data_IF_857543888514
#
_entry.id   IF_857543888514
#
_cell.length_a   1.000
_cell.length_b   1.000
_cell.length_c   1.000
_cell.angle_alpha   90.00
_cell.angle_beta   90.00
_cell.angle_gamma   90.00
#
_symmetry.space_group_name_H-M   'P 1'
#
loop_
_entity.id
_entity.type
_entity.pdbx_description
1 polymer ?
#
# COMPACT_ATOMS: atom_id res chain seq x y z
N UNK A 1 -50.23 -14.74 20.09
CA UNK A 1 -48.66 -14.45 20.91
C UNK A 1 -49.15 -15.14 21.98
N UNK A 2 -48.10 -16.11 22.06
CA UNK A 2 -48.15 -17.28 23.61
C UNK A 2 -48.53 -16.07 24.81
N UNK A 3 -49.63 -16.03 25.78
CA UNK A 3 -49.56 -15.57 26.84
C UNK A 3 -48.82 -15.50 28.20
N UNK A 4 -48.02 -17.09 28.05
CA UNK A 4 -46.98 -17.08 28.85
C UNK A 4 -45.79 -16.27 28.15
N UNK A 5 -45.52 -15.59 27.06
CA UNK A 5 -44.44 -14.95 26.50
C UNK A 5 -44.60 -13.54 27.21
N UNK A 6 -45.85 -12.96 27.41
CA UNK A 6 -46.35 -11.40 28.48
C UNK A 6 -46.17 -11.71 29.75
N UNK A 7 -46.16 -13.08 30.43
CA UNK A 7 -45.72 -12.94 31.90
C UNK A 7 -44.37 -13.23 32.03
N UNK A 8 -43.64 -13.57 31.00
CA UNK A 8 -41.66 -13.41 30.92
C UNK A 8 -41.32 -11.76 30.97
N UNK A 9 -42.01 -10.86 30.26
CA UNK A 9 -41.39 -9.89 29.98
C UNK A 9 -42.13 -9.01 31.13
N UNK A 10 -42.78 -9.70 31.89
CA UNK A 10 -43.47 -8.48 33.09
C UNK A 10 -42.52 -8.60 34.14
N UNK A 11 -41.97 -9.60 34.34
CA UNK A 11 -40.83 -10.32 35.27
C UNK A 11 -39.41 -9.12 35.53
N UNK A 12 -39.47 -8.97 33.73
CA UNK A 12 -37.59 -8.61 33.72
C UNK A 12 -37.70 -7.06 34.42
N UNK A 13 -36.69 -7.24 35.34
CA UNK A 13 -36.16 -5.94 35.92
C UNK A 13 -35.74 -5.12 34.94
N UNK A 14 -36.33 -4.13 34.46
CA UNK A 14 -35.70 -3.00 33.25
C UNK A 14 -34.12 -2.73 33.97
N UNK A 15 -34.46 -2.10 35.18
CA UNK A 15 -33.50 -1.25 35.69
C UNK A 15 -31.97 -2.20 35.38
N UNK A 16 -32.26 -3.41 36.01
CA UNK A 16 -31.19 -4.32 35.55
C UNK A 16 -30.72 -5.01 34.18
N UNK A 17 -31.74 -5.33 33.64
CA UNK A 17 -31.53 -5.67 31.88
C UNK A 17 -30.77 -4.47 31.22
N UNK A 18 -31.21 -2.96 31.73
CA UNK A 18 -30.38 -2.01 30.79
C UNK A 18 -28.84 -2.03 31.61
N UNK A 19 -29.20 -2.19 32.70
CA UNK A 19 -27.33 -2.25 33.09
C UNK A 19 -26.51 -3.38 32.31
N UNK A 20 -27.17 -4.43 32.36
CA UNK A 20 -26.33 -5.74 31.56
C UNK A 20 -26.23 -5.25 29.63
N UNK A 21 -27.35 -4.35 29.44
CA UNK A 21 -27.07 -3.79 27.97
C UNK A 21 -25.83 -3.17 27.68
N UNK A 22 -26.31 -2.36 28.78
CA UNK A 22 -24.79 -1.44 28.45
C UNK A 22 -23.43 -1.82 28.62
N UNK A 23 -23.44 -2.79 29.67
CA UNK A 23 -22.17 -3.67 29.86
C UNK A 23 -21.41 -4.12 28.90
N UNK A 24 -22.51 -5.20 27.83
CA UNK A 24 -22.24 -5.65 26.95
C UNK A 24 -22.03 -5.24 26.14
N UNK A 25 -22.91 -3.25 25.49
CA UNK A 25 -21.67 -2.71 24.74
C UNK A 25 -20.48 -2.19 24.60
N UNK A 26 -20.16 -2.19 26.12
CA UNK A 26 -18.89 -1.64 26.06
C UNK A 26 -18.01 -2.24 25.89
N UNK A 27 -17.74 -4.01 26.27
CA UNK A 27 -17.33 -5.00 25.97
C UNK A 27 -17.00 -4.94 24.50
N UNK A 28 -17.87 -5.52 23.83
CA UNK A 28 -17.97 -5.28 22.26
C UNK A 28 -17.57 -4.17 22.08
N UNK A 29 -17.59 -2.69 21.99
CA UNK A 29 -16.86 -1.61 21.98
C UNK A 29 -15.30 -1.83 22.14
N UNK A 30 -14.99 -2.52 23.65
CA UNK A 30 -13.49 -2.95 24.16
C UNK A 30 -12.63 -3.71 23.13
N UNK A 31 -13.37 -4.82 22.62
CA UNK A 31 -13.14 -5.96 21.69
C UNK A 31 -12.73 -5.71 20.32
N UNK A 32 -13.50 -4.81 20.13
CA UNK A 32 -13.30 -4.23 18.43
C UNK A 32 -11.91 -2.99 18.57
N UNK A 33 -11.74 -1.99 19.85
CA UNK A 33 -11.06 -1.63 19.72
C UNK A 33 -9.55 -2.35 20.09
N UNK A 34 -9.70 -3.61 20.76
CA UNK A 34 -8.15 -3.93 20.82
C UNK A 34 -8.21 -5.09 19.18
N UNK A 35 -8.90 -5.42 18.68
CA UNK A 35 -9.01 -5.98 17.46
C UNK A 35 -8.32 -5.53 16.52
N UNK A 36 -8.47 -3.59 15.89
CA UNK A 36 -8.41 -2.49 15.53
C UNK A 36 -6.32 -2.20 16.08
N UNK A 37 -6.37 -2.32 16.95
CA UNK A 37 -5.08 -2.10 17.50
C UNK A 37 -4.66 -3.56 17.64
N UNK A 38 -4.59 -4.96 17.27
CA UNK A 38 -4.11 -5.61 17.24
C UNK A 38 -3.33 -5.74 15.66
N UNK A 39 -4.23 -5.24 14.64
CA UNK A 39 -4.42 -5.12 13.44
C UNK A 39 -3.09 -4.18 12.95
N UNK A 40 -3.49 -2.83 13.30
CA UNK A 40 -2.32 -2.19 12.97
C UNK A 40 -0.87 -2.11 13.53
N UNK A 41 -0.57 -3.37 14.47
CA UNK A 41 0.71 -3.55 15.06
C UNK A 41 0.95 -4.81 14.25
N UNK A 42 0.13 -5.87 13.69
CA UNK A 42 0.85 -6.28 13.08
C UNK A 42 1.35 -6.03 11.38
N UNK A 43 0.16 -5.11 10.79
CA UNK A 43 0.61 -4.06 9.85
C UNK A 43 1.88 -3.49 9.57
N UNK A 44 2.35 -2.62 10.86
CA UNK A 44 3.57 -1.99 10.92
C UNK A 44 4.53 -3.00 11.16
N UNK A 45 4.45 -4.12 11.87
CA UNK A 45 5.78 -5.52 11.78
C UNK A 45 5.80 -6.00 10.14
N UNK A 46 4.75 -6.21 9.76
CA UNK A 46 4.96 -6.63 8.35
C UNK A 46 5.54 -5.66 7.62
N UNK A 47 5.39 -4.35 7.55
CA UNK A 47 5.98 -3.41 6.83
C UNK A 47 7.41 -2.92 7.11
N UNK A 48 7.50 -3.06 8.20
CA UNK A 48 9.04 -3.22 9.12
C UNK A 48 9.65 -4.56 8.14
N UNK A 49 9.63 -5.75 8.58
CA UNK A 49 10.21 -6.79 7.91
C UNK A 49 10.27 -6.48 6.36
N UNK A 50 9.17 -6.18 5.34
CA UNK A 50 9.40 -5.60 4.26
C UNK A 50 10.91 -4.91 4.11
N UNK A 51 10.90 -3.78 4.52
CA UNK A 51 11.82 -2.99 4.94
C UNK A 51 12.98 -2.89 4.47
N UNK A 52 12.67 -4.45 5.64
CA UNK A 52 14.45 -4.73 6.14
C UNK A 52 14.66 -6.18 4.54
N UNK A 53 13.84 -6.26 4.22
CA UNK A 53 13.91 -7.69 2.88
C UNK A 53 14.65 -6.61 1.49
N UNK A 54 14.05 -5.25 1.34
CA UNK A 54 14.61 -4.40 0.69
C UNK A 54 15.96 -3.93 0.85
N UNK A 55 15.97 -3.42 1.89
CA UNK A 55 17.60 -2.85 2.44
C UNK A 55 18.71 -4.27 2.03
N UNK A 56 18.16 -5.22 2.74
CA UNK A 56 18.95 -6.55 2.20
C UNK A 56 19.34 -6.90 0.86
N UNK A 57 18.13 -6.82 0.45
CA UNK A 57 18.19 -7.00 -1.62
C UNK A 57 19.04 -6.02 -1.58
N UNK A 58 18.61 -4.87 -1.86
CA UNK A 58 19.95 -3.49 -1.93
C UNK A 58 21.25 -3.62 -1.54
N UNK A 59 21.55 -3.83 -0.59
CA UNK A 59 23.04 -4.34 -0.01
C UNK A 59 23.62 -5.65 -0.77
N UNK A 60 22.89 -6.32 -1.10
CA UNK A 60 23.14 -7.99 -2.11
C UNK A 60 23.47 -7.51 -3.19
N UNK A 61 22.40 -6.83 -3.86
CA UNK A 61 22.50 -6.27 -5.30
C UNK A 61 23.55 -5.42 -5.20
N UNK A 62 23.90 -4.50 -4.49
CA UNK A 62 25.60 -3.48 -4.57
C UNK A 62 26.71 -4.53 -4.36
N UNK A 63 26.43 -5.63 -3.74
CA UNK A 63 27.65 -6.47 -3.09
C UNK A 63 28.28 -7.41 -4.46
N UNK A 64 26.99 -8.01 -5.12
CA UNK A 64 27.46 -8.53 -6.05
C UNK A 64 27.43 -8.01 -7.82
N UNK A 65 28.28 -6.62 -7.08
CA UNK A 65 28.49 -6.01 -8.62
C UNK A 65 28.01 -4.88 -9.40
N UNK A 66 26.70 -4.50 -9.04
CA UNK A 66 25.85 -3.87 -9.04
C UNK A 66 25.90 -2.33 -8.49
N UNK A 67 26.60 -1.45 -9.02
CA UNK A 67 26.80 -0.17 -9.01
C UNK A 67 25.85 0.65 -9.18
N UNK A 68 25.76 1.83 -8.62
CA UNK A 68 24.27 2.73 -8.68
C UNK A 68 24.88 3.13 -9.79
N UNK A 69 23.84 3.54 -10.48
CA UNK A 69 24.09 4.38 -11.87
C UNK A 69 24.10 6.14 -11.74
N UNK A 70 23.55 6.43 -10.46
CA UNK A 70 23.04 7.45 -10.26
C UNK A 70 23.71 7.91 -8.71
N UNK A 71 23.64 9.27 -8.65
CA UNK A 71 23.54 10.02 -7.31
C UNK A 71 22.03 9.86 -5.86
N UNK A 72 22.35 10.02 -4.73
CA UNK A 72 21.45 9.48 -4.07
C UNK A 72 20.34 10.39 -4.44
N UNK A 73 20.66 11.78 -4.12
CA UNK A 73 19.50 13.04 -4.84
C UNK A 73 19.17 12.59 -6.16
N UNK A 74 19.92 11.73 -7.35
CA UNK A 74 18.42 11.73 -8.40
C UNK A 74 17.39 10.55 -8.12
N UNK A 75 17.56 9.43 -7.65
CA UNK A 75 16.81 8.16 -7.28
C UNK A 75 15.22 9.21 -6.39
N UNK A 76 15.90 10.27 -5.60
CA UNK A 76 14.56 10.93 -4.72
C UNK A 76 13.60 11.72 -5.50
N UNK A 77 14.28 12.84 -6.65
CA UNK A 77 14.09 13.12 -7.59
C UNK A 77 13.12 12.49 -8.65
N UNK A 78 13.98 11.00 -8.87
CA UNK A 78 12.92 10.23 -9.79
C UNK A 78 11.46 9.46 -8.72
N UNK A 79 11.72 9.25 -7.70
CA UNK A 79 10.57 8.95 -6.70
C UNK A 79 9.79 9.60 -7.07
N UNK A 80 9.90 10.95 -6.62
CA UNK A 80 8.98 12.10 -6.44
C UNK A 80 8.13 12.26 -8.13
N UNK A 81 9.07 11.92 -9.03
CA UNK A 81 8.32 12.09 -10.34
C UNK A 81 7.37 10.97 -10.42
N UNK A 82 7.54 9.69 -9.99
CA UNK A 82 6.72 8.44 -10.30
C UNK A 82 5.75 9.20 -9.54
N UNK A 83 5.55 9.48 -8.25
CA UNK A 83 4.63 9.81 -7.06
C UNK A 83 3.64 10.87 -8.17
N UNK A 84 4.49 11.95 -8.61
CA UNK A 84 3.59 13.17 -9.43
C UNK A 84 2.63 12.25 -10.63
N UNK A 85 3.19 11.38 -11.02
CA UNK A 85 2.91 10.61 -12.12
C UNK A 85 1.58 10.15 -11.88
N UNK A 86 1.62 8.95 -10.36
CA UNK A 86 0.65 8.48 -9.96
C UNK A 86 -0.74 8.61 -9.69
N UNK A 87 -0.46 10.35 -9.43
CA UNK A 87 -1.70 11.40 -8.69
C UNK A 87 -1.52 11.94 -10.27
N UNK A 88 -1.46 11.94 -11.28
CA UNK A 88 -2.00 13.37 -12.21
C UNK A 88 -3.04 12.49 -13.27
N UNK A 89 -4.26 12.84 -12.76
CA UNK A 89 -5.33 12.86 -13.00
C UNK A 89 -5.63 13.51 -14.35
N UNK A 90 -4.66 13.58 -15.90
CA UNK A 90 -5.05 14.94 -16.70
C UNK A 90 -5.40 13.95 -18.04
N UNK A 91 -6.42 14.71 -18.46
CA UNK A 91 -7.15 14.90 -19.65
C UNK A 91 -5.88 15.04 -20.67
N UNK A 92 -5.76 14.15 -21.23
CA UNK A 92 -4.41 14.20 -22.30
C UNK A 92 -3.53 12.77 -21.76
N UNK A 93 -3.08 12.16 -21.29
CA UNK A 93 -2.41 11.38 -20.98
C UNK A 93 -2.91 9.69 -21.02
N UNK A 94 -4.18 9.47 -21.59
CA UNK A 94 -4.60 8.31 -21.43
C UNK A 94 -6.17 7.80 -20.95
N UNK A 95 -7.18 9.40 -20.45
CA UNK A 95 -8.65 9.17 -19.96
C UNK A 95 -8.67 9.75 -18.63
N UNK A 96 -10.06 9.51 -18.28
CA UNK A 96 -10.52 10.36 -17.27
C UNK A 96 -9.97 9.79 -16.37
N UNK A 97 -8.78 8.51 -16.22
CA UNK A 97 -8.81 8.28 -14.84
C UNK A 97 -7.04 7.78 -15.31
N UNK A 98 -6.43 8.18 -15.75
CA UNK A 98 -5.53 7.81 -16.62
C UNK A 98 -3.75 8.47 -15.70
N UNK A 99 -3.28 7.27 -15.32
CA UNK A 99 -1.77 7.87 -14.72
C UNK A 99 -0.62 8.15 -16.39
N UNK A 100 0.30 9.14 -15.96
CA UNK A 100 1.00 9.41 -16.65
C UNK A 100 2.01 8.30 -16.91
N UNK A 101 1.88 7.31 -17.52
CA UNK A 101 2.45 6.51 -18.01
C UNK A 101 3.66 6.44 -18.61
N UNK A 102 3.94 7.38 -19.37
CA UNK A 102 5.07 7.70 -20.34
C UNK A 102 5.66 8.17 -19.54
N UNK A 103 6.34 8.47 -18.40
CA UNK A 103 6.31 9.31 -17.37
C UNK A 103 7.06 7.63 -16.88
N UNK A 104 6.43 7.16 -16.00
CA UNK A 104 7.25 6.02 -15.40
C UNK A 104 7.64 5.05 -16.33
N UNK A 105 7.33 5.17 -17.30
CA UNK A 105 8.52 3.96 -18.37
C UNK A 105 9.80 4.88 -18.46
N UNK A 106 9.68 6.06 -18.76
CA UNK A 106 10.87 6.93 -18.80
C UNK A 106 11.68 7.21 -17.63
N UNK A 107 11.26 6.47 -16.50
CA UNK A 107 12.42 6.76 -15.17
C UNK A 107 12.46 5.22 -15.31
N UNK A 108 12.15 3.97 -15.14
CA UNK A 108 12.04 2.88 -15.64
C UNK A 108 13.01 2.15 -16.87
N UNK A 109 13.07 2.99 -17.99
CA UNK A 109 14.18 3.07 -18.65
C UNK A 109 15.37 3.55 -18.26
N UNK A 110 15.75 4.78 -17.48
CA UNK A 110 16.84 4.92 -16.59
C UNK A 110 17.52 3.96 -15.65
N UNK A 111 17.11 3.19 -15.25
CA UNK A 111 17.33 1.86 -14.48
C UNK A 111 18.59 1.11 -15.31
N UNK A 112 19.36 1.05 -15.03
CA UNK A 112 20.87 0.30 -15.71
C UNK A 112 20.98 -1.33 -14.51
N UNK A 113 20.88 -1.37 -13.28
CA UNK A 113 21.09 -2.26 -12.45
C UNK A 113 19.66 -2.40 -11.30
N UNK A 114 19.86 -4.14 -10.72
CA UNK A 114 18.93 -4.27 -10.16
C UNK A 114 18.81 -3.37 -8.46
N UNK A 115 20.49 -2.95 -8.33
CA UNK A 115 20.52 -2.13 -7.15
C UNK A 115 19.81 -0.48 -7.03
N UNK A 116 19.79 -0.20 -8.76
CA UNK A 116 19.07 1.26 -9.13
C UNK A 116 17.52 0.59 -9.09
N UNK A 117 16.97 -0.11 -9.15
CA UNK A 117 15.74 -0.48 -8.85
C UNK A 117 15.37 -0.94 -7.36
N UNK A 118 16.07 -1.24 -6.63
CA UNK A 118 16.03 -1.13 -4.76
C UNK A 118 16.25 0.10 -4.16
N UNK A 119 17.36 0.79 -5.34
CA UNK A 119 17.56 2.17 -4.36
C UNK A 119 16.25 3.16 -4.66
N UNK A 120 15.57 3.14 -6.08
CA UNK A 120 14.30 4.08 -6.56
C UNK A 120 13.51 3.55 -5.40
N UNK A 121 12.78 2.06 -5.24
CA UNK A 121 11.96 1.64 -3.87
C UNK A 121 12.52 2.29 -2.81
N UNK A 122 13.69 2.30 -2.31
CA UNK A 122 13.81 2.56 -1.03
C UNK A 122 13.61 4.64 -0.95
N UNK A 123 14.25 5.12 -1.85
CA UNK A 123 13.77 6.39 -2.09
C UNK A 123 12.61 6.88 -2.33
N UNK A 124 11.77 5.91 -2.77
CA UNK A 124 10.07 6.57 -2.71
C UNK A 124 9.52 6.27 -1.46
N UNK A 125 9.84 5.15 -0.46
CA UNK A 125 9.84 5.41 0.52
C UNK A 125 8.13 4.45 0.87
N UNK A 126 7.02 5.02 1.57
CA UNK A 126 5.74 5.18 2.08
C UNK A 126 5.25 6.10 1.24
N UNK A 127 3.98 6.33 0.52
CA UNK A 127 3.37 7.69 0.22
C UNK A 127 1.55 7.30 0.05
N UNK A 128 1.22 7.97 1.12
CA UNK A 128 -0.28 8.16 1.24
C UNK A 128 -0.75 8.51 -0.66
N UNK A 129 -1.29 7.14 -1.44
CA UNK A 129 -2.10 6.98 -2.33
C UNK A 129 -3.45 7.02 -2.05
N UNK A 130 -4.02 7.45 -3.51
CA UNK A 130 -5.57 7.16 -3.59
C UNK A 130 -5.29 6.01 -5.05
N UNK A 131 -6.43 4.64 -5.05
CA UNK A 131 -6.35 3.86 -5.86
C UNK A 131 -7.34 4.41 -6.92
N UNK A 132 -6.90 4.28 -7.96
CA UNK A 132 -8.35 5.39 -9.15
C UNK A 132 -9.43 4.69 -9.13
N UNK A 133 -9.88 2.93 -8.47
CA UNK A 133 -11.24 2.64 -8.14
C UNK A 133 -11.86 2.76 -6.99
N UNK A 134 -10.60 3.19 -6.01
CA UNK A 134 -11.09 3.16 -4.43
C UNK A 134 -11.84 4.60 -4.16
N UNK A 135 -13.15 4.62 -4.17
CA UNK A 135 -14.13 6.07 -4.31
C UNK A 135 -13.81 6.24 -2.46
N UNK A 136 -13.12 5.98 -2.00
CA UNK A 136 -12.65 6.33 -0.67
C UNK A 136 -11.38 5.38 0.02
N UNK A 137 -10.93 6.71 0.68
CA UNK A 137 -9.57 6.34 1.72
C UNK A 137 -8.49 6.25 0.55
N UNK A 138 -7.54 7.09 1.32
CA UNK A 138 -6.08 7.02 0.79
C UNK A 138 -5.72 6.04 1.80
N UNK A 139 -4.51 5.35 1.40
CA UNK A 139 -3.87 4.27 2.01
C UNK A 139 -2.22 4.29 1.44
N UNK A 140 -1.38 3.91 2.81
CA UNK A 140 0.30 4.09 2.48
C UNK A 140 0.53 3.14 1.38
N UNK A 141 1.28 3.22 0.56
CA UNK A 141 2.13 1.86 -0.56
C UNK A 141 4.15 2.64 -0.61
N UNK A 142 4.34 1.08 -1.06
CA UNK A 142 5.67 1.09 -0.92
C UNK A 142 5.59 1.00 -2.88
N UNK A 143 6.62 1.29 -3.69
CA UNK A 143 6.54 1.45 -4.89
C UNK A 143 6.01 0.24 -5.61
N UNK A 144 6.67 -1.00 -5.09
CA UNK A 144 5.71 -2.01 -5.73
C UNK A 144 4.23 -2.13 -5.28
N UNK A 145 3.53 -1.92 -4.29
CA UNK A 145 2.34 -1.77 -4.05
C UNK A 145 1.56 -0.64 -4.96
N UNK A 146 1.77 0.19 -5.07
CA UNK A 146 1.50 1.50 -5.77
C UNK A 146 1.57 1.09 -7.26
N UNK A 147 2.47 0.38 -7.70
CA UNK A 147 1.99 -0.23 -9.33
C UNK A 147 1.32 -1.35 -9.30
N UNK A 148 1.27 -2.57 -8.26
CA UNK A 148 -0.17 -3.24 -7.94
C UNK A 148 -1.50 -2.80 -8.30
N UNK A 149 -1.52 -1.91 -7.46
CA UNK A 149 -2.55 -1.07 -7.14
C UNK A 149 -3.30 -0.21 -7.84
N UNK A 150 -2.14 0.91 -8.58
CA UNK A 150 -2.66 1.91 -8.93
C UNK A 150 -2.46 1.62 -10.66
N UNK A 151 -1.57 0.83 -11.26
CA UNK A 151 -1.35 0.64 -12.97
C UNK A 151 -2.03 -0.64 -13.16
N UNK A 152 -2.51 -0.44 -14.46
CA UNK A 152 -3.32 -1.94 -15.19
C UNK A 152 -2.17 -2.78 -14.71
N UNK A 153 -2.65 -4.17 -15.17
CA UNK A 153 -1.65 -5.55 -15.10
C UNK A 153 -0.87 -5.15 -16.69
N UNK A 154 -1.37 -4.33 -17.90
CA UNK A 154 -0.33 -4.20 -18.91
C UNK A 154 0.94 -3.57 -18.91
N UNK A 155 0.49 -2.29 -18.03
CA UNK A 155 1.35 -1.39 -17.68
C UNK A 155 2.47 -1.55 -16.73
N UNK A 156 2.06 -3.29 -15.68
CA UNK A 156 3.35 -3.27 -15.36
C UNK A 156 4.19 -4.27 -15.57
N UNK A 157 3.48 -5.05 -16.94
CA UNK A 157 3.83 -5.51 -17.79
C UNK A 157 4.98 -5.25 -18.46
N UNK A 158 5.07 -3.69 -19.04
CA UNK A 158 5.51 -2.98 -19.30
C UNK A 158 6.95 -2.59 -19.18
N UNK A 159 6.72 -2.37 -17.64
CA UNK A 159 7.82 -1.76 -17.22
C UNK A 159 8.39 -3.46 -17.15
N UNK A 160 8.13 -4.18 -16.71
CA UNK A 160 8.72 -5.49 -16.28
C UNK A 160 9.58 -5.94 -17.50
N UNK A 161 8.67 -5.22 -18.90
CA UNK A 161 9.31 -5.71 -20.18
C UNK A 161 10.85 -4.65 -20.35
N UNK A 162 10.35 -3.76 -19.44
CA UNK A 162 11.56 -2.43 -20.28
C UNK A 162 12.19 -3.04 -19.30
N UNK A 163 12.72 -3.94 -18.17
CA UNK A 163 13.44 -3.79 -17.31
C UNK A 163 14.35 -5.02 -17.53
N UNK A 164 13.47 -6.14 -18.09
CA UNK A 164 14.10 -7.40 -18.97
C UNK A 164 14.80 -7.28 -19.59
N UNK A 165 14.48 -6.21 -20.73
CA UNK A 165 15.41 -5.36 -22.06
C UNK A 165 17.00 -5.05 -21.65
N UNK A 166 16.96 -4.90 -20.37
CA UNK A 166 18.48 -4.13 -19.89
C UNK A 166 18.95 -5.40 -19.00
N UNK A 167 18.68 -6.85 -18.83
CA UNK A 167 18.75 -7.68 -18.13
C UNK A 167 18.81 -7.34 -16.90
N UNK A 168 17.71 -6.68 -16.11
CA UNK A 168 17.65 -5.92 -14.49
C UNK A 168 16.39 -7.39 -13.95
N UNK A 169 17.11 -7.97 -13.13
CA UNK A 169 16.02 -9.39 -12.68
C UNK A 169 14.79 -9.09 -11.92
N UNK A 170 15.25 -7.60 -11.28
CA UNK A 170 13.68 -7.39 -10.56
C UNK A 170 12.57 -7.24 -11.34
N UNK A 171 11.27 -7.63 -10.82
CA UNK A 171 9.85 -7.68 -11.41
C UNK A 171 8.94 -6.97 -10.28
N UNK A 172 8.17 -6.33 -10.58
CA UNK A 172 7.12 -5.42 -9.93
C UNK A 172 5.93 -6.55 -9.91
#
# INVERSE_FOLDING_TARGET
>A
MNPAYLEMLKKVDVKKAAIYAVGALLLIILALYVRKKIREAKAERAEEVKRKEYQESLETAISTGGELSFPEADYKIMADQIFTYLIETGVGNGGLFGVNQKGIYGIMEKMNTDADVYKLIEAFGERELRAPYKLWGKQMHNLPSAFSEILFKGEVSEINAILASKGIKFRF
#
